data_IF_577468892093
#
_entry.id   IF_577468892093
#
_cell.length_a   1.000
_cell.length_b   1.000
_cell.length_c   1.000
_cell.angle_alpha   90.00
_cell.angle_beta   90.00
_cell.angle_gamma   90.00
#
_symmetry.space_group_name_H-M   'P 1'
#
loop_
_entity.id
_entity.type
_entity.pdbx_description
1 polymer ?
#
# COMPACT_ATOMS: atom_id res chain seq x y z
N UNK A 1 37.23 -17.18 0.76
CA UNK A 1 36.30 -15.97 1.18
C UNK A 1 36.34 -15.89 2.63
N UNK A 2 36.05 -14.48 2.85
CA UNK A 2 35.85 -13.90 3.90
C UNK A 2 34.12 -12.91 4.28
N UNK A 3 33.64 -13.41 5.12
CA UNK A 3 32.71 -12.18 5.38
C UNK A 3 32.79 -11.61 6.62
N UNK A 4 32.86 -10.23 6.96
CA UNK A 4 32.88 -9.42 7.83
C UNK A 4 31.90 -8.74 8.29
N UNK A 5 31.71 -8.52 9.26
CA UNK A 5 30.36 -7.32 9.92
C UNK A 5 30.69 -7.12 11.41
N UNK A 6 29.29 -6.19 11.65
CA UNK A 6 29.08 -5.30 12.78
C UNK A 6 27.62 -5.72 13.11
N UNK A 7 27.39 -5.77 14.19
CA UNK A 7 25.92 -4.97 15.03
C UNK A 7 26.31 -3.76 15.44
N UNK A 8 25.79 -2.89 14.72
CA UNK A 8 26.18 -1.90 14.86
C UNK A 8 24.99 -0.86 15.53
N UNK A 9 23.95 -1.29 14.68
CA UNK A 9 22.75 -0.32 14.07
C UNK A 9 21.65 -0.76 14.91
N UNK A 10 21.01 -0.96 15.58
CA UNK A 10 19.92 -1.30 16.00
C UNK A 10 19.19 -0.30 16.19
N UNK A 11 17.61 -0.26 15.69
CA UNK A 11 16.62 0.84 15.91
C UNK A 11 15.31 0.29 15.61
N UNK A 12 14.17 0.77 16.68
CA UNK A 12 12.80 0.43 16.64
C UNK A 12 12.38 1.57 15.78
N UNK A 13 11.42 1.37 15.24
CA UNK A 13 10.69 2.44 14.10
C UNK A 13 9.65 2.39 13.97
N UNK A 14 8.39 3.44 13.49
CA UNK A 14 6.97 3.25 13.41
C UNK A 14 7.08 4.17 12.21
N UNK A 15 7.49 5.66 12.46
CA UNK A 15 7.68 6.93 11.73
C UNK A 15 9.00 7.23 11.99
N UNK A 16 9.32 7.81 13.51
CA UNK A 16 10.70 8.45 13.89
C UNK A 16 11.50 7.17 13.91
N UNK A 17 13.23 6.85 13.98
CA UNK A 17 14.05 5.78 14.05
C UNK A 17 14.07 6.22 15.48
N UNK A 18 14.22 5.24 16.62
CA UNK A 18 14.70 5.49 17.57
C UNK A 18 15.67 3.98 18.29
N UNK A 19 16.86 4.52 18.75
CA UNK A 19 17.81 3.52 19.12
C UNK A 19 17.25 2.25 19.64
N UNK A 20 17.30 1.29 19.64
CA UNK A 20 17.30 0.38 20.91
C UNK A 20 18.37 0.65 22.05
N UNK A 21 17.49 0.08 23.26
CA UNK A 21 18.39 1.29 24.86
C UNK A 21 18.82 -0.27 25.06
N UNK A 22 18.93 -1.16 24.90
CA UNK A 22 20.16 -2.39 25.44
C UNK A 22 21.44 -2.67 24.19
N UNK A 23 22.27 -2.94 25.22
CA UNK A 23 23.52 -3.39 24.35
C UNK A 23 22.98 -4.28 23.38
N UNK A 24 24.33 -3.85 22.36
CA UNK A 24 24.25 -5.20 20.97
C UNK A 24 24.76 -6.23 21.22
N UNK A 25 24.55 -7.74 21.20
CA UNK A 25 25.19 -8.81 21.52
C UNK A 25 25.81 -10.07 20.27
N UNK A 26 27.17 -9.53 19.96
CA UNK A 26 27.06 -10.81 18.96
C UNK A 26 27.86 -12.09 19.87
N UNK A 27 27.56 -13.58 19.05
CA UNK A 27 28.47 -14.45 19.79
C UNK A 27 28.03 -15.61 18.86
N UNK A 28 29.05 -16.86 19.14
CA UNK A 28 29.07 -17.66 17.99
C UNK A 28 28.02 -18.60 19.03
N UNK A 29 26.99 -19.24 18.31
CA UNK A 29 26.27 -20.86 18.15
C UNK A 29 27.05 -22.17 18.12
N UNK A 30 26.49 -22.78 18.94
CA UNK A 30 27.23 -24.15 19.04
C UNK A 30 26.73 -24.92 18.05
N UNK A 31 26.58 -24.30 16.65
CA UNK A 31 26.47 -25.01 15.75
C UNK A 31 27.02 -24.06 13.90
N UNK A 32 28.03 -23.19 14.99
CA UNK A 32 29.15 -22.43 14.29
C UNK A 32 28.13 -21.14 13.18
N UNK A 33 27.36 -20.76 14.10
CA UNK A 33 26.50 -19.36 13.44
C UNK A 33 26.86 -18.24 14.07
N UNK A 34 26.79 -17.32 13.54
CA UNK A 34 27.41 -16.06 13.81
C UNK A 34 25.58 -15.56 14.68
N UNK A 35 25.63 -15.43 15.65
CA UNK A 35 24.04 -14.69 16.60
C UNK A 35 24.12 -13.22 16.60
N UNK A 36 23.14 -12.42 16.34
CA UNK A 36 23.42 -10.95 16.33
C UNK A 36 21.88 -11.26 17.04
N UNK A 37 22.01 -10.07 18.14
CA UNK A 37 20.69 -9.99 18.82
C UNK A 37 20.95 -8.75 20.06
N UNK A 38 19.82 -8.53 20.53
CA UNK A 38 20.15 -8.02 21.58
C UNK A 38 20.35 -8.68 22.84
N UNK A 39 20.52 -7.73 24.26
CA UNK A 39 20.96 -8.17 25.21
C UNK A 39 19.92 -8.04 26.23
N UNK A 40 18.76 -7.56 26.14
CA UNK A 40 17.56 -7.28 26.75
C UNK A 40 16.29 -8.57 26.47
N UNK A 41 15.90 -8.68 28.07
CA UNK A 41 15.11 -10.42 27.72
C UNK A 41 13.28 -9.66 28.04
N UNK A 42 12.59 -10.34 27.66
CA UNK A 42 12.84 -10.92 26.29
C UNK A 42 13.32 -10.12 25.27
N UNK A 43 13.91 -10.86 23.63
CA UNK A 43 14.69 -10.28 23.43
C UNK A 43 13.65 -9.27 22.24
N UNK A 44 14.13 -8.58 21.25
CA UNK A 44 12.95 -7.99 20.14
C UNK A 44 13.18 -9.08 18.95
N UNK A 45 14.79 -9.47 18.26
CA UNK A 45 14.63 -9.95 17.24
C UNK A 45 15.56 -10.78 17.32
N UNK A 46 16.35 -12.03 16.86
CA UNK A 46 17.33 -12.08 16.82
C UNK A 46 17.71 -12.50 15.28
N UNK A 47 19.09 -12.19 14.96
CA UNK A 47 19.55 -12.99 13.36
C UNK A 47 20.85 -13.63 13.60
N UNK A 48 20.66 -14.96 12.85
CA UNK A 48 21.46 -15.69 13.08
C UNK A 48 22.35 -16.16 11.42
N UNK A 49 23.67 -16.05 11.16
CA UNK A 49 24.59 -16.15 10.08
C UNK A 49 25.62 -16.86 9.83
N UNK A 50 25.22 -17.35 8.48
CA UNK A 50 26.38 -18.71 8.55
C UNK A 50 26.72 -18.93 7.39
N UNK A 51 27.84 -19.87 6.92
CA UNK A 51 28.50 -20.41 5.97
C UNK A 51 27.81 -21.06 5.28
N UNK A 52 27.38 -21.61 3.97
CA UNK A 52 27.23 -22.73 3.37
C UNK A 52 27.70 -24.10 3.37
N UNK A 53 29.20 -24.11 4.14
CA UNK A 53 29.76 -25.58 4.51
C UNK A 53 30.73 -24.65 5.67
N UNK A 54 31.53 -25.82 5.79
CA UNK A 54 32.94 -25.57 6.59
C UNK A 54 33.38 -24.63 6.81
N UNK A 55 33.49 -23.56 8.40
CA UNK A 55 33.61 -22.32 7.92
C UNK A 55 34.23 -21.94 9.38
N UNK A 56 35.37 -21.03 9.60
CA UNK A 56 35.83 -20.64 10.86
C UNK A 56 35.24 -19.50 11.31
N UNK A 57 34.61 -19.08 12.62
CA UNK A 57 33.82 -18.07 13.14
C UNK A 57 35.05 -17.21 14.16
N UNK A 58 34.81 -16.16 14.02
CA UNK A 58 35.31 -15.17 14.88
C UNK A 58 34.36 -14.46 15.18
N UNK A 59 34.16 -13.99 16.94
CA UNK A 59 33.29 -12.48 17.22
C UNK A 59 34.21 -11.89 18.10
N UNK A 60 34.15 -10.83 18.23
CA UNK A 60 35.27 -9.71 19.05
C UNK A 60 33.92 -8.21 18.49
N UNK A 61 34.05 -8.32 20.49
CA UNK A 61 32.80 -7.19 20.63
C UNK A 61 31.64 -7.76 20.01
N UNK A 62 30.82 -6.07 19.31
CA UNK A 62 30.19 -6.44 18.60
C UNK A 62 30.25 -7.00 16.78
N UNK A 63 31.63 -7.49 16.50
CA UNK A 63 32.27 -7.48 15.55
C UNK A 63 31.99 -9.25 15.07
N UNK A 64 32.06 -9.57 13.93
CA UNK A 64 32.22 -10.93 13.42
C UNK A 64 33.14 -11.05 11.82
N UNK A 65 33.47 -12.58 11.99
CA UNK A 65 34.10 -12.89 10.46
C UNK A 65 33.91 -14.28 10.25
N UNK A 66 33.17 -14.61 9.22
CA UNK A 66 32.83 -15.97 8.85
C UNK A 66 34.18 -16.46 7.65
N UNK A 67 34.60 -17.21 7.77
CA UNK A 67 35.52 -17.41 6.58
C UNK A 67 35.58 -19.05 6.26
N UNK A 68 35.42 -19.11 5.10
CA UNK A 68 35.47 -20.05 3.79
C UNK A 68 36.86 -20.40 3.61
N UNK A 69 37.61 -21.57 3.80
CA UNK A 69 38.32 -21.86 2.42
C UNK A 69 38.11 -22.69 1.60
N UNK A 70 38.25 -22.15 0.14
CA UNK A 70 37.91 -22.64 -0.94
C UNK A 70 39.27 -23.28 -1.86
N UNK A 71 38.51 -24.64 -2.58
CA UNK A 71 39.71 -25.08 -3.56
C UNK A 71 39.31 -25.05 -4.99
N UNK A 72 40.01 -23.77 -5.49
CA UNK A 72 39.60 -23.61 -6.98
C UNK A 72 40.97 -23.94 -7.59
N UNK A 73 39.99 -24.53 -8.36
CA UNK A 73 40.99 -26.08 -9.83
C UNK A 73 41.62 -24.63 -10.92
N UNK A 74 42.71 -24.80 -11.29
CA UNK A 74 43.25 -23.59 -12.10
C UNK A 74 42.52 -24.09 -13.82
N UNK A 75 42.14 -22.43 -14.26
CA UNK A 75 41.60 -22.35 -14.96
C UNK A 75 39.27 -22.27 -14.71
N UNK A 76 39.28 -22.82 -13.01
CA UNK A 76 37.86 -22.97 -13.05
C UNK A 76 37.42 -21.50 -12.38
N UNK A 77 36.28 -21.85 -11.29
CA UNK A 77 35.82 -21.01 -10.59
C UNK A 77 34.74 -21.64 -9.39
N UNK A 78 34.59 -20.86 -8.12
CA UNK A 78 34.39 -21.67 -7.06
C UNK A 78 33.08 -20.67 -6.80
N UNK A 79 32.22 -21.01 -5.81
CA UNK A 79 31.34 -20.07 -5.04
C UNK A 79 30.81 -20.92 -3.79
N UNK A 80 30.74 -19.82 -3.09
CA UNK A 80 30.14 -20.09 -1.66
C UNK A 80 28.86 -18.80 -1.10
N UNK A 81 28.14 -19.49 -0.34
CA UNK A 81 26.66 -18.26 0.16
C UNK A 81 27.21 -18.50 1.46
N UNK A 82 26.76 -16.83 2.15
CA UNK A 82 26.35 -16.69 3.34
C UNK A 82 24.45 -16.97 3.45
N UNK A 83 24.21 -17.50 4.80
CA UNK A 83 23.03 -16.99 4.44
C UNK A 83 22.68 -16.15 6.15
N UNK A 84 21.61 -15.34 6.15
CA UNK A 84 21.12 -14.25 6.93
C UNK A 84 19.93 -15.09 7.40
N UNK A 85 19.29 -15.32 9.08
CA UNK A 85 17.88 -15.58 9.14
C UNK A 85 17.62 -14.61 10.23
N UNK A 86 16.22 -14.51 10.49
CA UNK A 86 15.69 -14.03 11.46
C UNK A 86 14.95 -14.48 12.29
N UNK A 87 14.64 -14.83 13.63
CA UNK A 87 13.51 -15.29 14.45
C UNK A 87 13.14 -14.48 15.55
N UNK A 88 12.08 -14.66 16.11
CA UNK A 88 11.84 -14.32 17.40
C UNK A 88 12.35 -14.10 18.51
N UNK A 89 13.45 -15.31 18.63
CA UNK A 89 14.84 -15.23 19.60
C UNK A 89 16.20 -16.08 18.79
N UNK A 90 16.80 -16.61 19.65
CA UNK A 90 18.05 -17.08 19.03
C UNK A 90 17.94 -18.61 18.83
N UNK A 91 16.85 -18.73 18.75
CA UNK A 91 16.99 -20.96 18.64
C UNK A 91 16.36 -20.60 17.73
N UNK A 92 15.22 -19.72 17.37
CA UNK A 92 14.22 -20.01 16.05
C UNK A 92 15.23 -19.29 15.02
N UNK A 93 15.82 -18.09 14.94
CA UNK A 93 17.08 -17.52 14.07
C UNK A 93 17.75 -18.71 13.78
N UNK A 94 18.44 -19.42 14.94
CA UNK A 94 19.41 -20.78 14.51
C UNK A 94 18.55 -21.70 13.30
N UNK A 95 17.32 -21.87 14.22
CA UNK A 95 16.53 -23.07 13.29
C UNK A 95 15.97 -22.89 12.17
N UNK A 96 16.20 -21.65 11.70
CA UNK A 96 15.62 -21.33 10.43
C UNK A 96 17.32 -20.65 9.43
N UNK A 97 18.28 -20.49 10.29
CA UNK A 97 19.33 -21.17 9.45
C UNK A 97 19.75 -22.19 9.01
N UNK A 98 19.46 -22.86 9.79
CA UNK A 98 19.80 -24.74 9.38
C UNK A 98 19.15 -25.19 8.62
N UNK A 99 17.78 -24.49 8.58
CA UNK A 99 16.56 -24.94 7.00
C UNK A 99 17.12 -24.36 5.48
N UNK A 100 18.30 -22.92 5.70
CA UNK A 100 18.48 -22.27 4.56
C UNK A 100 19.79 -23.01 4.30
N UNK A 101 20.40 -23.77 5.48
CA UNK A 101 21.37 -24.80 4.96
C UNK A 101 21.67 -25.47 4.55
N UNK A 102 20.20 -26.66 4.92
CA UNK A 102 19.77 -27.67 4.00
C UNK A 102 19.51 -27.74 2.58
N UNK A 103 18.67 -26.67 2.83
CA UNK A 103 17.79 -26.27 1.45
C UNK A 103 18.98 -26.26 0.42
N UNK A 104 20.05 -25.39 0.59
CA UNK A 104 21.67 -24.83 0.29
C UNK A 104 21.12 -23.53 -0.96
N UNK A 105 21.95 -22.97 -1.24
CA UNK A 105 21.88 -21.84 -1.61
C UNK A 105 20.99 -21.49 -3.22
N UNK A 106 21.50 -22.38 -4.23
CA UNK A 106 21.25 -22.79 -5.36
C UNK A 106 19.72 -23.22 -5.74
N UNK A 107 18.72 -23.82 -5.00
CA UNK A 107 17.60 -23.84 -4.66
C UNK A 107 16.54 -23.01 -4.23
N UNK A 108 17.06 -22.24 -3.06
CA UNK A 108 16.59 -21.16 -2.16
C UNK A 108 16.70 -20.01 -3.51
N UNK A 109 17.90 -19.59 -4.52
CA UNK A 109 18.10 -18.56 -5.53
C UNK A 109 16.68 -18.94 -6.85
N UNK A 110 16.90 -20.29 -7.25
CA UNK A 110 16.32 -20.89 -8.25
C UNK A 110 14.45 -20.48 -7.63
N UNK A 111 14.09 -21.16 -6.73
CA UNK A 111 12.50 -20.86 -6.05
C UNK A 111 12.38 -19.27 -6.22
N UNK A 112 13.29 -18.56 -5.72
CA UNK A 112 13.37 -17.11 -5.40
C UNK A 112 12.70 -16.15 -6.71
N UNK A 113 13.50 -16.92 -7.76
CA UNK A 113 13.55 -16.71 -9.12
C UNK A 113 12.18 -17.06 -9.85
N UNK A 114 11.51 -18.35 -9.73
CA UNK A 114 10.75 -18.71 -10.26
C UNK A 114 9.39 -18.00 -9.38
N UNK A 115 9.34 -18.04 -8.13
CA UNK A 115 8.55 -17.02 -7.29
C UNK A 115 8.00 -15.54 -7.44
N UNK A 116 9.36 -14.55 -8.11
CA UNK A 116 9.16 -13.69 -8.95
C UNK A 116 8.85 -13.66 -10.26
N UNK A 117 9.04 -14.51 -11.00
CA UNK A 117 8.54 -14.53 -12.33
C UNK A 117 7.11 -14.97 -12.29
N UNK A 118 6.33 -15.69 -11.42
CA UNK A 118 4.95 -15.63 -10.95
C UNK A 118 4.07 -14.61 -10.57
N UNK A 119 4.81 -13.33 -10.08
CA UNK A 119 4.46 -12.24 -9.74
C UNK A 119 3.97 -11.18 -10.24
N UNK A 120 4.77 -11.53 -12.04
CA UNK A 120 5.17 -10.69 -12.97
C UNK A 120 4.00 -10.37 -13.68
N UNK A 121 3.34 -9.08 -14.45
CA UNK A 121 2.66 -8.57 -14.80
C UNK A 121 2.88 -8.78 -16.52
N UNK A 122 2.10 -8.98 -17.79
CA UNK A 122 2.73 -8.35 -18.51
C UNK A 122 1.68 -7.36 -19.91
N UNK A 123 2.11 -6.28 -20.00
CA UNK A 123 1.06 -5.40 -21.18
C UNK A 123 1.39 -5.96 -22.45
N UNK A 124 2.33 -6.75 -22.96
CA UNK A 124 3.19 -6.94 -24.09
C UNK A 124 3.61 -5.79 -24.24
N UNK A 125 4.53 -4.89 -23.63
CA UNK A 125 4.87 -3.76 -23.78
C UNK A 125 6.11 -3.33 -22.68
N UNK A 126 7.30 -4.23 -22.86
CA UNK A 126 8.79 -4.44 -22.11
C UNK A 126 9.18 -2.97 -21.24
N UNK A 127 8.57 -2.05 -21.85
CA UNK A 127 9.17 -0.43 -21.08
C UNK A 127 7.66 -0.16 -19.67
N UNK A 128 6.06 -0.95 -20.38
CA UNK A 128 5.09 -0.51 -19.32
C UNK A 128 5.29 -1.72 -18.59
N UNK A 129 5.64 -2.75 -19.20
CA UNK A 129 6.32 -4.03 -17.44
C UNK A 129 7.16 -3.61 -16.74
N UNK A 130 8.31 -3.12 -17.22
CA UNK A 130 9.38 -2.25 -16.24
C UNK A 130 8.35 -1.41 -14.98
N UNK A 131 7.94 -0.72 -15.82
CA UNK A 131 7.18 0.57 -14.71
C UNK A 131 6.33 -0.34 -13.74
N UNK A 132 5.67 -0.86 -14.35
CA UNK A 132 4.22 -1.69 -13.54
C UNK A 132 5.23 -2.72 -12.39
N UNK A 133 5.91 -3.88 -12.89
CA UNK A 133 6.25 -5.07 -11.96
C UNK A 133 7.52 -4.60 -11.17
N UNK A 134 8.56 -3.50 -11.57
CA UNK A 134 8.76 -2.52 -9.97
C UNK A 134 8.47 -2.51 -9.14
N UNK A 135 7.25 -1.38 -9.74
CA UNK A 135 6.28 -0.56 -8.80
C UNK A 135 5.47 -1.64 -7.88
N UNK A 136 4.85 -2.70 -8.41
CA UNK A 136 3.86 -3.80 -7.78
C UNK A 136 4.83 -4.58 -6.66
N UNK A 137 6.10 -4.96 -7.47
CA UNK A 137 6.61 -6.00 -6.26
C UNK A 137 7.37 -5.07 -5.37
N UNK A 138 7.83 -3.94 -5.11
CA UNK A 138 8.21 -3.16 -4.14
C UNK A 138 7.08 -3.12 -3.06
N UNK A 139 5.87 -2.67 -3.83
CA UNK A 139 4.74 -3.01 -2.87
C UNK A 139 3.68 -3.80 -2.34
N UNK A 140 4.55 -5.07 -2.99
CA UNK A 140 4.03 -6.51 -2.61
C UNK A 140 5.26 -6.24 -1.44
N UNK A 141 6.39 -6.63 -1.30
CA UNK A 141 7.75 -6.35 -0.57
C UNK A 141 7.81 -5.36 0.87
N UNK A 142 7.48 -4.03 0.10
CA UNK A 142 7.41 -3.62 1.33
C UNK A 142 6.50 -2.62 1.67
N UNK A 143 5.30 -3.02 0.98
CA UNK A 143 3.77 -2.68 1.78
C UNK A 143 3.13 -3.93 2.63
N UNK A 144 3.78 -4.74 2.61
CA UNK A 144 3.18 -6.31 2.90
C UNK A 144 4.59 -6.79 3.77
N UNK A 145 4.23 -7.51 4.62
CA UNK A 145 4.85 -8.07 6.11
C UNK A 145 4.36 -9.16 6.48
N UNK A 146 5.14 -9.94 6.72
CA UNK A 146 4.86 -11.51 7.89
C UNK A 146 5.61 -11.24 9.20
N UNK A 147 4.75 -10.64 10.25
CA UNK A 147 5.42 -10.90 11.03
C UNK A 147 5.74 -12.15 11.78
N UNK A 148 7.16 -11.64 12.19
CA UNK A 148 7.93 -12.90 13.02
C UNK A 148 7.56 -13.58 14.25
N UNK A 149 6.70 -13.49 14.78
CA UNK A 149 6.20 -13.17 16.35
C UNK A 149 4.61 -14.13 15.97
N UNK A 150 4.04 -13.79 15.45
CA UNK A 150 2.92 -14.08 15.21
C UNK A 150 2.68 -15.18 13.70
N UNK A 151 3.10 -14.78 12.80
CA UNK A 151 3.18 -15.13 11.32
C UNK A 151 2.14 -14.67 10.59
N UNK A 152 1.43 -14.00 11.04
CA UNK A 152 0.30 -13.22 9.89
C UNK A 152 0.66 -11.74 9.40
N UNK A 153 0.36 -11.75 8.27
CA UNK A 153 0.60 -10.72 7.40
C UNK A 153 -0.29 -9.28 7.67
N UNK A 154 0.59 -8.56 7.96
CA UNK A 154 0.35 -6.79 7.89
C UNK A 154 0.29 -6.14 6.52
N UNK A 155 -0.53 -5.09 6.74
CA UNK A 155 -0.30 -4.32 5.34
C UNK A 155 0.46 -2.72 6.06
N UNK A 156 1.49 -2.05 5.28
CA UNK A 156 1.69 -0.96 6.41
C UNK A 156 2.13 0.07 4.60
N UNK A 157 2.44 1.14 5.12
CA UNK A 157 2.71 2.58 4.27
C UNK A 157 4.28 1.93 3.60
N UNK A 158 4.78 1.76 4.44
CA UNK A 158 6.39 1.32 3.68
C UNK A 158 6.85 0.66 4.84
N UNK A 159 7.50 0.10 4.58
CA UNK A 159 9.08 -0.71 5.17
C UNK A 159 10.47 -0.17 5.44
N UNK A 160 10.24 1.09 4.21
CA UNK A 160 11.61 1.43 3.80
C UNK A 160 11.89 2.62 4.73
N UNK A 161 12.98 2.38 5.40
CA UNK A 161 13.92 2.99 6.19
C UNK A 161 14.01 4.34 6.49
N UNK A 162 13.38 5.25 5.39
CA UNK A 162 13.80 6.72 5.67
C UNK A 162 12.47 7.05 5.22
N UNK A 163 11.39 6.63 4.75
CA UNK A 163 10.33 7.50 4.22
C UNK A 163 9.35 7.71 5.68
N UNK A 164 8.70 8.59 5.72
CA UNK A 164 8.45 9.28 6.64
C UNK A 164 7.14 8.73 7.27
N UNK A 165 6.16 8.03 6.15
CA UNK A 165 4.86 7.31 6.52
C UNK A 165 5.26 6.01 7.69
N UNK A 166 6.46 5.38 7.27
CA UNK A 166 7.08 4.21 7.77
C UNK A 166 5.76 3.35 7.99
N UNK A 167 6.39 2.23 9.19
CA UNK A 167 4.97 1.25 9.18
C UNK A 167 3.59 1.32 9.85
N UNK A 168 3.14 2.27 9.60
CA UNK A 168 1.81 3.43 9.80
C UNK A 168 0.76 2.30 8.79
N UNK A 169 -0.76 2.50 9.63
CA UNK A 169 -1.72 2.09 8.02
C UNK A 169 -3.07 3.08 8.01
N UNK A 170 -3.02 3.16 6.99
CA UNK A 170 -4.47 4.36 6.35
C UNK A 170 -5.30 3.25 6.03
N UNK A 171 -6.58 3.30 6.35
CA UNK A 171 -7.30 2.28 5.78
C UNK A 171 -7.63 2.64 3.75
N UNK A 172 -8.03 3.69 3.16
CA UNK A 172 -7.57 3.56 2.52
C UNK A 172 -6.24 3.55 1.61
N UNK A 173 -5.13 3.98 1.88
CA UNK A 173 -3.63 3.44 1.47
C UNK A 173 -3.37 1.97 1.27
N UNK A 174 -4.28 1.87 2.40
CA UNK A 174 -4.12 0.01 2.25
C UNK A 174 -4.98 -1.04 1.33
N UNK A 175 -6.07 -0.37 1.27
CA UNK A 175 -6.91 -1.32 0.70
C UNK A 175 -7.28 -0.45 -0.76
N UNK A 176 -6.86 0.68 -1.03
CA UNK A 176 -7.15 1.29 -2.74
C UNK A 176 -6.02 1.74 -3.02
N UNK A 177 -4.53 1.23 -2.55
CA UNK A 177 -3.28 1.47 -3.13
C UNK A 177 -2.54 0.13 -3.40
N UNK A 178 -2.18 -0.11 -1.92
CA UNK A 178 -1.14 -1.76 -2.19
C UNK A 178 -1.98 -2.55 -2.11
N UNK A 179 -3.08 -3.02 -1.66
CA UNK A 179 -4.04 -4.42 -1.80
C UNK A 179 -4.26 -4.68 -3.16
N UNK A 180 -4.53 -3.59 -4.04
CA UNK A 180 -4.65 -3.98 -5.75
C UNK A 180 -3.32 -4.12 -6.23
N UNK A 181 -2.26 -4.04 -6.10
CA UNK A 181 -1.14 -4.71 -6.60
C UNK A 181 -0.78 -5.74 -5.85
N UNK A 182 -1.01 -5.89 -4.92
CA UNK A 182 -0.99 -7.38 -4.21
C UNK A 182 -1.66 -8.48 -4.95
N UNK A 183 -3.16 -8.25 -5.26
CA UNK A 183 -4.08 -8.94 -5.59
C UNK A 183 -3.74 -9.37 -7.68
N UNK A 184 -3.06 -8.08 -7.68
CA UNK A 184 -2.01 -8.33 -9.28
C UNK A 184 -1.92 -9.27 -9.60
N UNK A 185 -1.05 -9.54 -8.31
CA UNK A 185 0.55 -10.59 -8.12
C UNK A 185 0.08 -11.46 -7.52
N UNK A 186 -0.73 -11.93 -6.58
CA UNK A 186 -0.99 -12.76 -5.84
C UNK A 186 -2.27 -12.32 -4.97
N UNK A 187 -3.49 -13.28 -5.90
CA UNK A 187 -5.13 -13.08 -5.29
C UNK A 187 -5.23 -13.30 -3.65
N UNK A 188 -4.40 -14.80 -3.72
CA UNK A 188 -4.28 -15.59 -2.58
C UNK A 188 -4.12 -14.71 -1.53
N UNK A 189 -2.59 -14.01 -1.31
CA UNK A 189 -2.10 -13.41 -0.30
C UNK A 189 -2.92 -11.73 -0.42
N UNK A 190 -3.88 -11.48 -1.31
CA UNK A 190 -4.75 -10.38 -1.00
C UNK A 190 -5.70 -10.78 -0.18
N UNK A 191 -6.10 -11.90 -0.71
CA UNK A 191 -7.28 -12.43 0.85
C UNK A 191 -6.65 -12.29 1.95
N UNK A 192 -5.82 -12.75 2.12
CA UNK A 192 -5.61 -13.00 3.43
C UNK A 192 -5.24 -11.04 4.04
N UNK A 193 -4.99 -10.69 3.40
CA UNK A 193 -4.54 -9.34 3.98
C UNK A 193 -5.91 -8.46 3.88
N UNK A 194 -6.65 -8.79 3.26
CA UNK A 194 -8.19 -8.20 3.41
C UNK A 194 -8.87 -8.89 4.35
N UNK A 195 -8.65 -9.93 4.72
CA UNK A 195 -9.32 -10.61 5.99
C UNK A 195 -8.63 -9.62 7.04
N UNK A 196 -7.54 -9.87 6.99
CA UNK A 196 -6.64 -9.21 8.49
C UNK A 196 -6.60 -7.43 8.73
N UNK A 197 -7.12 -7.15 7.50
CA UNK A 197 -7.78 -5.53 7.70
C UNK A 197 -8.43 -5.38 8.14
N UNK A 198 -10.06 -6.33 8.03
CA UNK A 198 -11.51 -6.60 8.53
C UNK A 198 -10.92 -6.82 9.68
N UNK A 199 -10.21 -7.76 9.96
CA UNK A 199 -10.13 -7.94 11.65
C UNK A 199 -9.72 -6.88 12.58
N UNK A 200 -8.58 -6.07 12.37
CA UNK A 200 -7.92 -5.34 12.65
C UNK A 200 -7.95 -4.39 12.80
N UNK A 201 -8.72 -3.18 11.72
CA UNK A 201 -8.52 -2.08 11.50
C UNK A 201 -10.17 -1.51 10.98
N UNK A 202 -11.14 -2.53 10.85
CA UNK A 202 -12.49 -2.21 10.88
C UNK A 202 -13.45 -1.83 12.21
N UNK A 203 -13.00 -2.07 13.30
CA UNK A 203 -13.76 -1.36 14.49
C UNK A 203 -13.76 0.00 14.61
N UNK A 204 -12.82 0.83 14.20
CA UNK A 204 -12.66 1.61 13.59
C UNK A 204 -12.02 2.63 12.40
N UNK A 205 -13.38 2.66 11.16
CA UNK A 205 -12.98 2.25 9.89
C UNK A 205 -12.66 4.23 9.29
N UNK A 206 -11.99 4.50 8.89
CA UNK A 206 -11.74 5.47 8.50
C UNK A 206 -11.33 6.84 9.81
N UNK A 207 -10.84 6.30 10.57
CA UNK A 207 -10.65 7.50 11.91
C UNK A 207 -9.24 7.72 11.67
N UNK A 208 -8.43 7.47 10.93
CA UNK A 208 -7.42 8.14 10.63
C UNK A 208 -5.95 7.26 10.56
N UNK A 209 -4.92 7.28 11.14
CA UNK A 209 -4.16 6.37 11.16
C UNK A 209 -3.60 5.40 11.68
N UNK A 210 -3.52 4.46 11.55
CA UNK A 210 -3.23 3.35 12.87
C UNK A 210 -1.61 2.79 12.72
N UNK A 211 -0.93 2.37 13.90
CA UNK A 211 -0.41 1.30 14.03
C UNK A 211 -0.72 -0.37 13.40
N UNK A 212 0.64 -0.97 12.52
CA UNK A 212 -0.04 -2.13 12.09
C UNK A 212 -1.35 -3.35 12.44
N UNK A 213 -1.19 -2.89 13.94
CA UNK A 213 -1.62 -3.58 14.83
C UNK A 213 -3.33 -3.52 14.97
N UNK A 214 -3.34 -2.24 14.45
CA UNK A 214 -4.59 -1.36 14.55
C UNK A 214 -4.93 -0.62 15.37
N UNK A 215 -4.11 -0.64 16.48
CA UNK A 215 -3.96 0.65 17.57
C UNK A 215 -3.90 2.13 16.77
N UNK A 216 -4.75 2.74 17.25
CA UNK A 216 -5.05 4.52 16.85
C UNK A 216 -3.85 4.85 17.08
N UNK A 217 -2.69 5.82 16.00
CA UNK A 217 -1.71 6.27 15.99
C UNK A 217 -2.28 7.97 16.02
N UNK A 218 -3.20 8.25 14.49
CA UNK A 218 -3.18 9.84 15.09
C UNK A 218 -4.64 9.74 14.01
N UNK A 219 -5.76 10.56 14.46
CA UNK A 219 -6.82 10.41 14.60
C UNK A 219 -7.11 11.78 13.28
N UNK A 220 -8.40 11.22 12.59
CA UNK A 220 -8.78 12.08 11.91
C UNK A 220 -9.75 11.43 10.68
N UNK A 221 -10.96 11.81 11.08
CA UNK A 221 -12.06 10.94 10.25
C UNK A 221 -12.19 11.32 8.69
N UNK A 222 -11.83 10.23 7.59
CA UNK A 222 -11.70 10.35 6.53
C UNK A 222 -13.07 9.40 5.68
N UNK A 223 -13.95 10.18 5.12
CA UNK A 223 -14.74 9.83 4.86
C UNK A 223 -14.53 8.00 3.99
N UNK A 224 -13.46 8.90 3.12
CA UNK A 224 -13.12 7.85 1.89
C UNK A 224 -12.25 6.20 2.45
N UNK A 225 -11.63 6.44 3.94
CA UNK A 225 -11.35 5.08 4.75
C UNK A 225 -12.99 4.32 5.04
N UNK A 226 -13.60 4.73 5.28
CA UNK A 226 -14.71 4.11 5.27
C UNK A 226 -15.55 3.55 4.27
N UNK A 227 -15.79 4.26 3.29
CA UNK A 227 -15.44 3.59 1.66
C UNK A 227 -14.69 2.63 1.16
N UNK A 228 -13.67 2.64 1.44
CA UNK A 228 -12.32 1.87 1.36
C UNK A 228 -13.31 -0.28 1.34
N UNK A 229 -13.64 -0.32 1.95
CA UNK A 229 -13.80 -1.94 3.00
C UNK A 229 -14.88 -2.09 1.95
N UNK A 230 -15.99 -1.59 1.62
CA UNK A 230 -17.01 -2.08 0.81
C UNK A 230 -16.61 -2.18 -1.31
N UNK A 231 -15.75 -0.95 -1.65
CA UNK A 231 -15.01 -1.10 -2.57
C UNK A 231 -13.88 -1.91 -2.71
N UNK A 232 -12.97 -2.16 -1.58
CA UNK A 232 -11.94 -3.25 -2.07
C UNK A 232 -12.69 -4.40 -2.25
N UNK A 233 -13.59 -4.94 -1.30
CA UNK A 233 -14.50 -6.08 -0.94
C UNK A 233 -15.13 -6.87 -2.78
N UNK A 234 -15.80 -5.48 -2.90
CA UNK A 234 -16.23 -5.81 -4.61
C UNK A 234 -15.18 -5.80 -5.00
N UNK A 235 -13.91 -5.13 -5.39
CA UNK A 235 -12.88 -5.31 -6.30
C UNK A 235 -12.00 -6.42 -6.50
N UNK A 236 -12.50 -7.23 -4.81
CA UNK A 236 -11.50 -8.46 -4.83
C UNK A 236 -12.54 -9.71 -5.23
N UNK A 237 -13.69 -9.39 -5.28
CA UNK A 237 -15.05 -10.43 -5.48
C UNK A 237 -14.91 -10.40 -7.16
N UNK A 238 -14.92 -8.85 -7.82
CA UNK A 238 -15.03 -9.04 -8.93
C UNK A 238 -13.47 -9.97 -10.16
N UNK A 239 -12.33 -9.74 -9.37
CA UNK A 239 -11.19 -10.03 -10.19
C UNK A 239 -10.83 -11.66 -9.39
N UNK A 240 -11.23 -11.68 -8.64
CA UNK A 240 -10.94 -13.21 -8.15
C UNK A 240 -12.22 -14.51 -8.33
N UNK A 241 -13.32 -14.36 -8.52
CA UNK A 241 -14.64 -14.66 -8.24
C UNK A 241 -15.25 -15.13 -6.60
N UNK A 242 -14.16 -14.92 -5.66
CA UNK A 242 -14.77 -15.28 -4.36
C UNK A 242 -15.52 -14.68 -3.96
N UNK A 243 -16.96 -14.85 -4.27
CA UNK A 243 -17.99 -14.14 -3.93
C UNK A 243 -18.45 -14.53 -2.21
N UNK A 244 -17.72 -15.81 -2.13
CA UNK A 244 -18.06 -15.96 -0.72
C UNK A 244 -17.48 -15.81 0.59
N UNK A 245 -16.52 -14.57 0.36
CA UNK A 245 -15.58 -13.48 1.37
C UNK A 245 -16.59 -12.39 2.15
N UNK A 246 -17.35 -13.03 1.79
CA UNK A 246 -18.30 -11.75 2.58
C UNK A 246 -18.97 -12.80 3.48
N UNK A 247 -19.18 -13.73 3.48
CA UNK A 247 -19.83 -14.54 4.60
C UNK A 247 -18.55 -15.05 5.73
N UNK A 248 -17.14 -14.48 5.70
CA UNK A 248 -16.12 -14.78 6.85
C UNK A 248 -16.59 -13.78 7.45
N UNK A 249 -16.94 -13.76 8.85
CA UNK A 249 -17.29 -12.95 10.05
C UNK A 249 -16.42 -11.51 9.96
N UNK A 250 -15.41 -11.36 9.80
CA UNK A 250 -14.49 -10.40 9.95
C UNK A 250 -14.91 -8.87 8.53
N UNK A 251 -15.59 -9.85 7.31
CA UNK A 251 -15.63 -9.19 6.24
C UNK A 251 -16.75 -8.64 6.44
N UNK A 252 -17.83 -9.45 6.97
CA UNK A 252 -19.56 -9.28 7.38
C UNK A 252 -19.43 -7.69 8.17
N UNK A 253 -18.62 -8.22 9.40
CA UNK A 253 -18.89 -7.42 10.68
C UNK A 253 -18.09 -5.95 9.59
N UNK A 254 -17.17 -5.82 9.44
CA UNK A 254 -16.83 -4.83 8.34
C UNK A 254 -17.49 -4.13 7.57
N UNK A 255 -18.06 -4.75 6.39
CA UNK A 255 -19.48 -4.33 5.62
C UNK A 255 -20.41 -3.59 6.57
N UNK A 256 -20.91 -4.05 7.81
CA UNK A 256 -21.72 -3.41 8.18
C UNK A 256 -21.45 -2.14 9.43
N UNK A 257 -20.30 -1.99 9.81
CA UNK A 257 -19.57 -1.07 10.71
C UNK A 257 -19.40 0.18 9.69
N UNK A 258 -18.83 -0.30 8.36
CA UNK A 258 -18.87 0.56 6.89
C UNK A 258 -19.81 1.37 7.08
N UNK A 259 -21.07 0.45 6.58
CA UNK A 259 -22.60 1.16 6.54
C UNK A 259 -23.28 2.02 7.63
N UNK A 260 -23.05 1.29 8.47
CA UNK A 260 -22.99 2.61 9.88
C UNK A 260 -22.75 3.72 10.05
N UNK A 261 -21.52 3.83 9.86
CA UNK A 261 -20.26 4.50 10.06
C UNK A 261 -20.65 5.64 8.62
N UNK A 262 -21.11 5.30 7.67
CA UNK A 262 -21.65 6.30 6.43
C UNK A 262 -22.80 6.53 6.54
N UNK A 263 -23.99 5.76 7.40
CA UNK A 263 -25.36 6.52 7.88
C UNK A 263 -25.27 7.53 8.92
N UNK A 264 -24.38 7.09 10.06
CA UNK A 264 -23.94 8.76 11.13
C UNK A 264 -23.64 9.24 10.51
N UNK A 265 -22.62 10.28 9.63
CA UNK A 265 -22.70 11.11 8.74
C UNK A 265 -23.48 11.38 7.46
N UNK A 266 -24.28 11.35 7.64
CA UNK A 266 -25.24 11.95 5.97
C UNK A 266 -25.63 12.88 7.00
N UNK A 267 -25.91 14.03 6.17
CA UNK A 267 -26.76 15.38 6.27
C UNK A 267 -28.14 15.35 6.81
N UNK A 268 -29.06 15.99 7.04
CA UNK A 268 -30.23 15.70 7.53
C UNK A 268 -31.52 15.76 6.46
N UNK A 269 -30.67 16.26 5.17
CA UNK A 269 -31.36 17.01 4.88
C UNK A 269 -31.55 17.11 2.96
N UNK A 270 -29.88 16.40 2.96
CA UNK A 270 -29.66 16.18 1.78
C UNK A 270 -28.67 14.62 2.15
N UNK A 271 -28.64 13.60 0.77
CA UNK A 271 -27.79 12.83 0.47
C UNK A 271 -26.58 12.58 0.46
N UNK A 272 -26.03 13.72 1.65
CA UNK A 272 -24.10 14.41 1.32
C UNK A 272 -23.62 13.61 2.92
N UNK A 273 -23.05 13.47 2.25
CA UNK A 273 -21.90 12.57 3.90
C UNK A 273 -20.73 13.80 4.17
N UNK A 274 -20.32 13.97 5.24
CA UNK A 274 -19.43 14.92 5.86
C UNK A 274 -18.28 13.97 6.14
N UNK A 275 -17.05 14.85 6.08
CA UNK A 275 -16.14 14.37 6.26
C UNK A 275 -14.89 14.75 7.21
N UNK A 276 -13.96 15.20 8.17
CA UNK A 276 -13.18 15.95 8.81
C UNK A 276 -12.06 16.20 8.73
N UNK A 277 -11.64 14.83 7.59
CA UNK A 277 -9.98 14.93 7.22
C UNK A 277 -9.92 14.43 5.45
N UNK A 278 -9.57 14.71 4.67
CA UNK A 278 -9.26 13.76 3.46
C UNK A 278 -7.71 12.90 3.10
N UNK A 279 -8.32 11.77 2.58
CA UNK A 279 -7.11 10.67 2.33
C UNK A 279 -5.68 11.26 2.41
N UNK A 280 -5.27 12.31 2.30
CA UNK A 280 -3.80 13.03 2.70
C UNK A 280 -3.84 13.26 4.16
N UNK A 281 -4.70 13.42 4.98
CA UNK A 281 -4.66 13.54 6.49
C UNK A 281 -5.28 15.12 6.58
N UNK A 282 -5.00 15.96 5.71
CA UNK A 282 -5.06 17.28 5.72
C UNK A 282 -6.96 17.49 6.12
N UNK A 283 -7.18 18.80 6.73
CA UNK A 283 -8.35 19.00 7.42
C UNK A 283 -9.20 19.52 5.88
N UNK A 284 -10.67 18.62 5.97
CA UNK A 284 -11.39 19.04 4.78
C UNK A 284 -11.47 20.42 4.88
N UNK A 285 -11.27 21.27 3.73
CA UNK A 285 -11.94 22.38 3.22
C UNK A 285 -13.26 22.23 3.43
N UNK A 286 -14.12 22.14 3.09
CA UNK A 286 -15.70 22.02 3.97
C UNK A 286 -16.26 20.58 4.15
N UNK A 287 -16.88 20.42 4.84
CA UNK A 287 -17.29 19.12 5.62
C UNK A 287 -18.37 18.13 4.67
N UNK A 288 -18.52 18.52 3.22
CA UNK A 288 -18.74 17.60 2.60
C UNK A 288 -17.97 17.94 1.01
N UNK A 289 -16.87 16.90 0.79
CA UNK A 289 -15.93 16.77 -0.25
C UNK A 289 -16.69 16.13 -1.62
N UNK A 290 -16.02 16.31 -2.65
CA UNK A 290 -16.31 15.80 -3.98
C UNK A 290 -16.35 14.69 -3.86
N UNK A 291 -15.03 14.17 -3.70
CA UNK A 291 -14.50 12.75 -3.75
C UNK A 291 -15.11 11.46 -3.02
N UNK A 292 -15.09 12.31 -1.48
CA UNK A 292 -15.62 11.42 -0.19
C UNK A 292 -17.14 10.73 -0.89
N UNK A 293 -17.87 11.92 -1.27
CA UNK A 293 -19.23 11.40 -1.62
C UNK A 293 -19.36 10.83 -2.98
N UNK A 294 -18.29 10.68 -3.97
CA UNK A 294 -18.52 10.23 -4.92
C UNK A 294 -17.73 8.21 -4.79
N UNK A 295 -16.74 8.44 -3.47
CA UNK A 295 -16.42 7.27 -2.88
C UNK A 295 -17.31 6.32 -2.47
N UNK A 296 -18.28 7.13 -1.26
CA UNK A 296 -19.58 6.60 -0.68
C UNK A 296 -20.48 6.41 -1.94
N UNK A 297 -20.90 6.82 -2.50
CA UNK A 297 -22.04 6.22 -3.55
C UNK A 297 -21.93 5.02 -4.15
N UNK A 298 -20.65 4.81 -4.79
CA UNK A 298 -20.11 3.06 -4.97
C UNK A 298 -19.94 2.40 -3.96
N UNK A 299 -19.70 2.43 -2.73
CA UNK A 299 -19.33 2.25 -1.78
C UNK A 299 -21.08 1.50 -0.83
N UNK A 300 -22.46 2.48 -1.55
CA UNK A 300 -23.44 1.98 -1.25
C UNK A 300 -24.20 1.04 -2.21
N UNK A 301 -23.24 1.41 -3.37
CA UNK A 301 -23.74 0.51 -4.67
C UNK A 301 -23.11 -1.13 -4.30
N UNK A 302 -21.89 -1.36 -3.77
CA UNK A 302 -21.61 -2.58 -2.88
C UNK A 302 -22.13 -2.90 -2.02
N UNK A 303 -22.55 -2.37 -0.97
CA UNK A 303 -23.58 -2.59 0.56
C UNK A 303 -24.65 -3.28 -0.17
N UNK A 304 -25.02 -2.37 -1.26
CA UNK A 304 -26.94 -3.09 -1.29
C UNK A 304 -26.62 -4.35 -1.94
N UNK A 305 -25.66 -4.82 -2.65
CA UNK A 305 -25.35 -6.04 -3.36
C UNK A 305 -24.71 -7.23 -1.89
N UNK A 306 -24.04 -6.64 -1.16
CA UNK A 306 -23.58 -7.64 -0.32
C UNK A 306 -24.01 -7.92 0.80
N UNK A 307 -24.65 -7.04 1.43
CA UNK A 307 -25.20 -7.15 2.75
C UNK A 307 -26.65 -7.92 2.80
N UNK A 308 -27.11 -8.51 3.53
CA UNK A 308 -28.56 -9.31 3.81
C UNK A 308 -29.93 -8.34 3.33
N UNK A 309 -30.70 -8.98 2.56
CA UNK A 309 -31.83 -8.41 1.82
C UNK A 309 -32.61 -7.29 2.87
N UNK A 310 -32.53 -7.24 3.87
CA UNK A 310 -33.11 -6.55 5.45
C UNK A 310 -32.11 -5.51 5.42
N UNK A 311 -30.95 -5.68 5.55
CA UNK A 311 -30.13 -4.49 5.62
C UNK A 311 -30.00 -3.85 4.73
N UNK A 312 -29.57 -4.31 3.58
CA UNK A 312 -29.77 -3.76 2.04
C UNK A 312 -31.02 -2.53 1.54
N UNK A 313 -32.28 -2.95 2.54
CA UNK A 313 -32.93 -2.27 1.90
C UNK A 313 -32.95 -0.72 2.90
N UNK A 314 -32.29 -1.13 4.12
CA UNK A 314 -32.12 0.13 4.71
C UNK A 314 -30.65 1.20 4.93
N UNK A 315 -29.84 0.93 3.63
CA UNK A 315 -28.70 1.64 2.85
C UNK A 315 -29.69 2.44 1.93
N UNK A 316 -29.19 3.69 1.99
CA UNK A 316 -29.39 4.78 1.23
C UNK A 316 -29.17 4.77 -0.62
N UNK A 317 -29.84 5.09 -1.04
CA UNK A 317 -29.72 5.11 -2.60
C UNK A 317 -28.70 5.97 -3.00
N UNK A 318 -27.63 4.70 -4.13
CA UNK A 318 -26.53 5.23 -4.45
C UNK A 318 -27.17 6.91 -5.59
N UNK A 319 -27.45 6.44 -6.29
CA UNK A 319 -28.51 7.43 -7.54
C UNK A 319 -28.84 8.68 -6.82
N UNK A 320 -29.72 8.38 -5.96
CA UNK A 320 -29.79 9.76 -5.13
C UNK A 320 -28.10 10.79 -4.41
N UNK A 321 -27.68 10.01 -3.98
CA UNK A 321 -25.91 11.00 -3.44
C UNK A 321 -25.63 11.46 -4.77
N UNK A 322 -25.38 10.18 -6.04
CA UNK A 322 -24.60 10.87 -7.14
C UNK A 322 -26.04 12.00 -7.54
N UNK A 323 -26.75 12.08 -7.77
CA UNK A 323 -27.72 13.18 -8.00
C UNK A 323 -27.25 14.54 -7.22
N UNK A 324 -27.39 14.40 -5.98
CA UNK A 324 -26.87 15.69 -5.07
C UNK A 324 -25.63 16.07 -5.59
N UNK A 325 -24.89 14.89 -5.89
CA UNK A 325 -23.41 15.48 -6.09
C UNK A 325 -23.66 16.18 -7.19
N UNK A 326 -23.89 15.88 -8.00
CA UNK A 326 -24.53 16.80 -9.41
C UNK A 326 -25.13 18.24 -9.14
N UNK A 327 -26.33 18.11 -8.63
CA UNK A 327 -26.69 19.73 -7.61
C UNK A 327 -25.78 20.49 -7.18
N UNK A 328 -25.25 19.55 -6.37
CA UNK A 328 -24.95 20.76 -5.01
C UNK A 328 -22.89 21.03 -5.00
N UNK A 329 -22.36 20.20 -6.06
CA UNK A 329 -21.03 19.98 -6.53
C UNK A 329 -20.88 21.21 -7.55
N UNK A 330 -21.77 21.01 -8.28
CA UNK A 330 -21.86 21.62 -9.82
C UNK A 330 -22.00 23.12 -9.72
N UNK A 331 -22.09 23.80 -10.73
CA UNK A 331 -22.08 25.69 -10.42
C UNK A 331 -23.77 25.47 -10.69
N UNK A 332 -24.87 26.11 -9.90
CA UNK A 332 -25.80 25.67 -9.91
C UNK A 332 -26.84 27.05 -11.75
N UNK A 333 -26.00 27.59 -11.71
CA UNK A 333 -25.92 28.22 -13.22
C UNK A 333 -24.90 28.92 -14.54
N UNK A 334 -23.71 28.12 -14.41
CA UNK A 334 -22.81 28.24 -14.98
C UNK A 334 -22.13 27.47 -15.86
N UNK A 335 -23.19 26.91 -17.10
CA UNK A 335 -22.75 25.73 -18.01
C UNK A 335 -21.41 25.61 -18.31
N UNK A 336 -20.48 26.78 -18.00
CA UNK A 336 -19.04 26.60 -18.12
C UNK A 336 -17.86 26.48 -16.80
N UNK A 337 -18.70 26.25 -15.25
CA UNK A 337 -18.42 26.42 -14.72
C UNK A 337 -17.71 24.98 -14.10
N UNK A 338 -16.78 24.77 -12.98
CA UNK A 338 -16.41 24.11 -12.55
C UNK A 338 -16.65 23.21 -11.29
N UNK A 339 -16.42 21.80 -10.76
CA UNK A 339 -16.77 21.71 -10.13
C UNK A 339 -16.01 21.80 -8.63
N UNK A 340 -16.97 21.72 -7.32
CA UNK A 340 -16.45 22.09 -6.59
C UNK A 340 -15.71 21.27 -5.61
N UNK A 341 -14.76 21.40 -5.61
CA UNK A 341 -13.67 20.23 -4.17
C UNK A 341 -14.70 19.77 -3.06
N UNK A 342 -15.29 21.01 -2.63
CA UNK A 342 -15.86 20.81 -1.34
C UNK A 342 -17.01 22.25 -1.13
N UNK A 343 -17.89 21.84 -0.21
CA UNK A 343 -19.08 22.48 -0.23
C UNK A 343 -19.37 22.49 1.76
N UNK A 344 -20.31 23.57 1.88
CA UNK A 344 -20.75 23.23 3.20
C UNK A 344 -22.47 23.09 3.33
N UNK A 345 -22.68 23.36 2.26
CA UNK A 345 -24.49 23.55 2.04
C UNK A 345 -24.81 24.65 2.37
N UNK A 346 -24.51 25.73 3.17
CA UNK A 346 -24.38 27.42 3.29
C UNK A 346 -24.19 28.56 2.25
N UNK A 347 -23.36 28.06 1.33
CA UNK A 347 -22.91 28.62 -0.23
C UNK A 347 -21.56 28.47 -0.23
N UNK A 348 -20.70 28.13 0.96
CA UNK A 348 -19.49 28.20 0.75
C UNK A 348 -18.71 26.85 -0.20
N UNK A 349 -17.86 27.19 -1.30
CA UNK A 349 -17.14 26.14 -1.96
C UNK A 349 -15.96 26.51 -1.95
N UNK A 350 -14.69 25.40 -2.45
CA UNK A 350 -13.70 25.48 -2.81
C UNK A 350 -14.03 25.02 -3.84
N UNK A 351 -12.72 25.36 -4.97
CA UNK A 351 -12.19 24.68 -5.66
C UNK A 351 -10.89 23.68 -5.99
N UNK A 352 -10.37 24.45 -4.52
CA UNK A 352 -8.70 23.71 -3.91
C UNK A 352 -8.77 22.31 -4.40
N UNK A 353 -8.42 21.69 -5.43
CA UNK A 353 -7.98 19.90 -5.67
C UNK A 353 -6.86 19.64 -4.76
N UNK A 354 -7.71 18.31 -3.69
CA UNK A 354 -6.21 17.97 -3.01
C UNK A 354 -5.91 16.79 -3.50
N UNK A 355 -4.53 16.59 -4.09
CA UNK A 355 -4.14 15.32 -4.81
C UNK A 355 -4.33 13.61 -4.65
N UNK A 356 -4.80 13.33 -3.13
CA UNK A 356 -4.86 12.37 -2.90
C UNK A 356 -6.22 12.03 -2.62
N UNK A 357 -7.65 13.21 -2.94
CA UNK A 357 -8.78 13.27 -3.22
C UNK A 357 -9.06 14.00 -4.44
N UNK A 358 -8.50 13.80 -5.53
CA UNK A 358 -8.62 14.62 -6.38
C UNK A 358 -10.09 13.84 -7.71
N UNK A 359 -10.56 14.97 -7.72
CA UNK A 359 -11.70 14.64 -9.36
C UNK A 359 -11.32 13.97 -9.89
N UNK A 360 -9.75 13.79 -10.51
CA UNK A 360 -9.55 13.06 -11.87
C UNK A 360 -9.66 11.48 -11.07
N UNK A 361 -10.21 10.96 -10.02
CA UNK A 361 -11.02 9.77 -9.54
C UNK A 361 -12.42 9.23 -9.42
N UNK A 362 -12.76 10.58 -9.72
CA UNK A 362 -14.57 10.15 -10.30
C UNK A 362 -14.83 9.41 -11.03
N UNK A 363 -14.51 9.45 -12.48
CA UNK A 363 -14.80 8.11 -13.45
C UNK A 363 -14.66 6.68 -12.84
N UNK A 364 -13.64 6.54 -11.75
CA UNK A 364 -13.52 4.83 -10.62
C UNK A 364 -14.50 4.82 -10.21
N UNK A 365 -15.65 6.12 -9.70
CA UNK A 365 -16.81 5.15 -8.28
C UNK A 365 -17.83 5.59 -9.56
N UNK A 366 -17.36 5.65 -10.52
CA UNK A 366 -19.00 6.03 -11.04
C UNK A 366 -20.04 7.21 -10.82
N UNK A 367 -19.10 8.27 -10.17
CA UNK A 367 -20.03 9.74 -10.11
C UNK A 367 -20.09 10.27 -11.04
N UNK A 368 -18.88 10.15 -12.02
CA UNK A 368 -18.90 11.22 -13.56
C UNK A 368 -18.45 10.05 -14.76
N UNK A 369 -19.12 10.12 -15.58
CA UNK A 369 -18.36 9.30 -16.72
C UNK A 369 -17.49 10.54 -17.66
N UNK A 370 -16.19 9.57 -17.99
CA UNK A 370 -15.21 10.04 -18.57
C UNK A 370 -15.26 11.38 -19.61
N UNK A 371 -16.24 11.34 -20.34
CA UNK A 371 -16.92 11.77 -21.51
C UNK A 371 -17.66 12.97 -20.85
N UNK A 372 -18.13 13.60 -19.71
CA UNK A 372 -18.30 14.53 -19.14
C UNK A 372 -18.09 15.88 -18.95
N UNK A 373 -18.84 16.62 -19.31
CA UNK A 373 -18.30 17.89 -19.69
C UNK A 373 -17.87 18.97 -18.61
N UNK A 374 -18.36 18.88 -17.74
CA UNK A 374 -18.25 19.63 -15.94
C UNK A 374 -16.60 18.69 -15.48
N UNK A 375 -16.81 17.19 -15.46
CA UNK A 375 -15.29 16.57 -15.16
C UNK A 375 -13.98 17.08 -16.06
N UNK A 376 -14.67 16.93 -17.27
CA UNK A 376 -13.37 16.94 -17.92
C UNK A 376 -12.83 18.52 -18.17
N UNK A 377 -13.51 19.39 -18.00
CA UNK A 377 -13.49 20.80 -17.23
C UNK A 377 -12.81 21.25 -16.31
N UNK A 378 -13.42 20.52 -15.53
CA UNK A 378 -12.69 20.22 -13.79
C UNK A 378 -11.29 19.76 -14.22
N UNK A 379 -10.85 18.33 -14.75
CA UNK A 379 -9.57 18.07 -14.58
C UNK A 379 -8.45 19.01 -15.19
N UNK A 380 -9.00 19.73 -16.45
CA UNK A 380 -8.40 20.49 -17.13
C UNK A 380 -7.73 21.66 -16.58
N UNK A 381 -8.52 22.46 -15.32
CA UNK A 381 -8.26 23.52 -14.55
C UNK A 381 -7.34 22.82 -13.11
N UNK A 382 -7.30 21.37 -13.34
CA UNK A 382 -6.37 21.01 -12.18
C UNK A 382 -4.79 21.02 -11.98
N UNK A 383 -4.03 21.52 -11.91
CA UNK A 383 -2.18 22.44 -12.02
C UNK A 383 -1.67 20.70 -12.46
N UNK A 384 -1.03 20.90 -14.24
CA UNK A 384 -0.72 19.86 -14.50
C UNK A 384 1.11 19.46 -14.04
N UNK A 385 1.25 20.27 -12.93
CA UNK A 385 2.66 20.53 -12.47
C UNK A 385 2.83 18.84 -11.47
N UNK A 386 4.26 18.42 -12.20
CA UNK A 386 4.74 17.01 -12.01
C UNK A 386 4.94 16.92 -10.45
N UNK A 387 4.90 17.51 -9.54
CA UNK A 387 5.54 18.38 -8.42
C UNK A 387 4.85 17.10 -7.28
N UNK A 388 3.54 16.10 -7.39
CA UNK A 388 2.98 15.36 -6.54
C UNK A 388 2.77 14.59 -7.42
N UNK A 389 3.31 12.97 -7.12
CA UNK A 389 3.31 11.72 -8.01
C UNK A 389 1.91 11.43 -7.80
N UNK A 390 0.87 11.14 -6.84
CA UNK A 390 -0.45 10.77 -6.82
C UNK A 390 -1.20 11.14 -7.66
N UNK A 391 -1.11 12.76 -8.39
CA UNK A 391 -2.35 13.20 -8.41
C UNK A 391 -1.35 12.87 -9.91
N UNK A 392 -0.40 12.59 -10.35
CA UNK A 392 0.20 12.17 -12.11
C UNK A 392 -0.74 10.79 -12.08
N UNK A 393 -0.58 10.01 -11.07
CA UNK A 393 -1.04 8.32 -11.14
C UNK A 393 -2.58 8.76 -11.23
N UNK A 394 -3.05 9.54 -10.78
CA UNK A 394 -4.91 9.98 -10.67
C UNK A 394 -4.71 10.54 -12.43
N UNK A 395 -4.17 11.14 -13.28
CA UNK A 395 -4.22 11.22 -14.36
C UNK A 395 -4.16 10.18 -15.19
N UNK A 396 -4.08 9.41 -15.14
CA UNK A 396 -3.85 7.98 -16.28
C UNK A 396 -5.39 7.19 -16.07
N UNK A 397 -6.27 7.87 -15.61
CA UNK A 397 -7.98 7.85 -15.28
C UNK A 397 -7.96 9.19 -16.22
N UNK A 398 -7.46 9.94 -16.49
CA UNK A 398 -7.93 11.21 -17.14
C UNK A 398 -7.73 11.35 -18.64
N UNK A 399 -7.85 12.89 -19.58
CA UNK A 399 -8.00 12.72 -20.52
C UNK A 399 -6.66 12.79 -21.31
N UNK A 400 -5.33 12.98 -19.99
CA UNK A 400 -4.35 13.02 -20.39
C UNK A 400 -3.07 12.37 -19.93
N UNK A 401 -3.84 10.88 -19.87
CA UNK A 401 -3.35 9.18 -19.58
C UNK A 401 -1.74 8.99 -20.36
N UNK A 402 -2.34 8.99 -21.79
CA UNK A 402 -1.29 8.81 -22.53
C UNK A 402 0.32 9.81 -22.36
N UNK A 403 -0.21 10.96 -22.31
CA UNK A 403 1.43 11.79 -22.21
C UNK A 403 1.92 11.20 -20.65
N UNK A 404 0.84 11.40 -19.84
CA UNK A 404 1.72 10.57 -18.21
C UNK A 404 2.31 9.47 -18.12
N UNK A 405 1.72 8.59 -19.17
CA UNK A 405 2.02 6.86 -18.94
C UNK A 405 3.37 7.13 -19.77
N UNK A 406 3.66 7.72 -21.09
CA UNK A 406 4.52 8.04 -21.41
C UNK A 406 5.86 9.02 -20.90
N UNK A 407 5.46 9.93 -19.92
CA UNK A 407 6.34 10.36 -19.26
C UNK A 407 6.93 9.40 -17.83
N UNK A 408 5.93 8.88 -17.04
CA UNK A 408 6.40 7.63 -16.34
C UNK A 408 6.66 6.84 -16.63
N UNK A 409 7.06 6.13 -17.78
CA UNK A 409 8.14 5.18 -18.49
C UNK A 409 9.78 5.77 -18.04
N UNK A 410 9.72 6.85 -18.17
CA UNK A 410 11.25 7.57 -18.23
C UNK A 410 11.39 8.14 -17.29
N UNK A 411 10.35 8.26 -16.07
CA UNK A 411 10.59 9.12 -15.09
C UNK A 411 11.64 8.39 -13.74
N UNK A 412 12.60 9.18 -13.34
CA UNK A 412 13.84 8.08 -12.31
C UNK A 412 13.16 7.63 -11.54
N UNK A 413 12.33 8.18 -10.60
CA UNK A 413 11.40 8.18 -9.70
C UNK A 413 12.65 7.98 -8.41
N UNK A 414 12.38 7.32 -7.25
CA UNK A 414 13.49 7.38 -6.33
C UNK A 414 14.15 5.41 -7.19
N UNK A 415 15.13 5.81 -7.46
CA UNK A 415 15.31 4.20 -8.20
C UNK A 415 14.78 3.56 -8.71
N UNK A 416 13.81 4.54 -9.54
CA UNK A 416 12.36 3.69 -10.34
C UNK A 416 11.33 3.43 -9.67
N UNK A 417 11.22 3.15 -8.11
CA UNK A 417 9.98 3.11 -7.22
C UNK A 417 9.34 4.43 -7.07
N UNK A 418 8.32 4.50 -6.77
CA UNK A 418 7.58 6.02 -6.54
C UNK A 418 7.67 6.44 -5.20
N UNK A 419 8.20 7.88 -5.48
CA UNK A 419 8.20 8.85 -4.31
C UNK A 419 6.99 9.91 -4.40
N UNK A 420 6.53 10.44 -3.20
CA UNK A 420 5.67 11.11 -2.99
C UNK A 420 5.85 12.44 -3.85
N UNK A 421 6.83 13.26 -3.35
CA UNK A 421 7.74 14.69 -3.81
C UNK A 421 8.23 14.23 -5.51
N UNK A 422 8.38 14.61 -6.25
CA UNK A 422 9.23 14.44 -7.22
C UNK A 422 9.74 15.76 -8.03
N UNK A 423 10.58 16.04 -9.17
CA UNK A 423 11.20 17.12 -9.65
C UNK A 423 9.89 17.14 -11.23
N UNK A 424 9.95 18.62 -12.25
CA UNK A 424 9.43 18.35 -13.25
C UNK A 424 10.41 16.93 -14.30
N UNK A 425 10.98 15.92 -14.00
CA UNK A 425 11.89 14.97 -14.41
C UNK A 425 11.02 13.88 -14.45
N UNK A 426 10.48 14.08 -12.65
CA UNK A 426 10.21 12.67 -12.00
C UNK A 426 11.80 11.95 -10.91
N UNK A 427 12.40 12.92 -10.84
CA UNK A 427 13.69 12.51 -9.96
C UNK A 427 12.72 12.54 -8.23
N UNK A 428 13.04 11.77 -7.82
CA UNK A 428 12.36 11.33 -6.14
C UNK A 428 13.54 13.18 -5.62
N UNK A 429 12.16 13.82 -4.97
CA UNK A 429 12.88 14.55 -3.77
C UNK A 429 12.60 14.90 -2.17
N UNK A 430 11.69 13.98 -2.45
CA UNK A 430 10.96 13.52 -0.83
C UNK A 430 9.96 12.41 -0.62
N UNK A 431 10.30 11.52 0.54
CA UNK A 431 9.52 10.35 0.83
C UNK A 431 9.64 9.41 -0.15
N UNK A 432 10.49 9.20 -1.00
CA UNK A 432 11.05 8.06 -1.84
C UNK A 432 11.00 6.80 -1.31
N UNK A 433 10.90 6.20 -2.06
CA UNK A 433 10.25 4.45 -1.42
C UNK A 433 8.79 4.22 -0.76
N UNK A 434 7.97 4.92 -1.33
CA UNK A 434 6.67 4.60 -0.87
C UNK A 434 5.79 3.35 -1.65
N UNK A 435 6.04 2.52 -0.76
CA UNK A 435 5.28 1.51 -0.99
C UNK A 435 3.88 1.44 -1.64
N UNK A 436 2.95 1.65 -0.65
CA UNK A 436 2.05 2.37 -0.79
C UNK A 436 1.42 2.55 -2.47
N UNK A 437 2.42 3.80 -2.61
CA UNK A 437 1.83 4.27 -3.45
C UNK A 437 2.80 4.45 -4.92
N UNK A 438 3.53 2.81 -4.56
CA UNK A 438 4.32 1.81 -6.05
C UNK A 438 2.97 1.31 -5.99
N UNK A 439 2.29 0.90 -4.81
CA UNK A 439 1.01 -0.14 -4.81
C UNK A 439 -0.13 0.66 -6.14
N UNK A 440 -0.36 1.64 -6.00
CA UNK A 440 -1.05 2.42 -6.75
C UNK A 440 -0.64 3.05 -8.09
N UNK A 441 0.62 3.07 -8.51
CA UNK A 441 1.27 3.72 -9.81
C UNK A 441 0.74 1.77 -10.40
N UNK A 442 1.56 1.17 -9.67
CA UNK A 442 1.47 -0.24 -10.43
C UNK A 442 -0.09 -0.59 -10.57
N UNK A 443 -0.69 -0.85 -10.01
CA UNK A 443 -2.32 -1.44 -10.58
C UNK A 443 -2.99 -0.08 -11.39
N UNK A 444 -2.65 1.03 -11.21
CA UNK A 444 -3.32 2.37 -12.14
C UNK A 444 -2.90 2.15 -13.19
N UNK A 445 -1.86 2.11 -13.69
CA UNK A 445 -1.05 1.80 -14.83
C UNK A 445 -1.68 0.91 -15.42
N UNK A 446 -1.39 -0.59 -14.80
CA UNK A 446 -2.56 -1.68 -15.44
C UNK A 446 -3.61 -1.54 -16.01
N UNK A 447 -4.34 -1.34 -15.03
CA UNK A 447 -5.84 -0.28 -15.67
C UNK A 447 -5.83 0.49 -16.29
N UNK A 448 -5.24 1.42 -17.15
CA UNK A 448 -5.36 2.41 -18.03
C UNK A 448 -4.89 1.36 -19.25
N UNK A 449 -3.93 0.43 -18.98
CA UNK A 449 -3.64 0.15 -20.42
C UNK A 449 -4.84 -0.95 -21.09
N UNK A 450 -5.48 -1.88 -19.65
CA UNK A 450 -6.07 -2.89 -20.39
C UNK A 450 -7.74 -2.63 -20.18
N UNK A 451 -8.03 -1.83 -19.21
CA UNK A 451 -9.22 -1.33 -19.11
C UNK A 451 -9.73 -0.28 -19.69
N UNK A 452 -8.92 1.06 -19.95
CA UNK A 452 -8.91 2.20 -20.86
C UNK A 452 -8.15 2.38 -22.37
N UNK A 453 -7.60 1.51 -22.91
CA UNK A 453 -6.51 1.26 -23.91
C UNK A 453 -5.53 2.18 -23.86
N UNK A 454 -5.00 2.94 -22.82
CA UNK A 454 -3.99 3.63 -23.23
C UNK A 454 -3.17 3.01 -23.34
N UNK A 455 -2.23 3.21 -24.69
CA UNK A 455 -0.94 2.78 -25.26
C UNK A 455 -0.06 3.68 -24.83
N UNK A 456 1.18 2.69 -24.18
CA UNK A 456 2.07 3.09 -23.70
C UNK A 456 3.70 3.75 -24.66
#
# INVERSE_FOLDING_TARGET
VRMTGRLGHRQLRVRTPRPAEDAARVSRSANDLVLLEGSAQPGLVALAVGADGESQVDVRDTGFSIERALEVPAGGSSQAAFYLAAGPERDGAEATAAVLRRRGWRALLAGTRDALQQLEQSTGSDAVDRLINRNLLFAYFYGVARAIDDAHYYLVRTRAPWHSGGVTVRDWDALMWTLPAVQLADTGLARELLLRLCELHAYAPGQGVHYFDGTMFEPGFALEGVAAYPIAVDRYIRDSGDGAIVDEPAVGDALYLAGDDIRDRRDRRVPLYSTDVTPSGAPAAQPFTLHANAAVANALDVLRRTLDEESAREVEDPTAVRAAIRRHFAPERDPKGLLAAAIDLAGQKTQDDDPSASALWLPLFEAFDRSDSHWRRTVKAIPSDRSILVRQIARLIGPDAQGVLEWLRRAPLHDGVAAELVDEQGLAIANGGDAALSGLLAATAWFAVHALGVKG
#
